data_IF_972951373234
#
_entry.id   IF_972951373234
#
_cell.length_a   1.000
_cell.length_b   1.000
_cell.length_c   1.000
_cell.angle_alpha   90.00
_cell.angle_beta   90.00
_cell.angle_gamma   90.00
#
_symmetry.space_group_name_H-M   'P 1'
#
loop_
_entity.id
_entity.type
_entity.pdbx_description
1 polymer ?
#
# COMPACT_ATOMS: atom_id res chain seq x y z
N UNK A 1 -31.65 2.35 6.60
CA UNK A 1 -31.03 2.49 5.83
C UNK A 1 -30.81 2.03 4.17
N UNK A 2 -32.00 2.09 3.11
CA UNK A 2 -31.75 1.77 1.78
C UNK A 2 -30.35 1.71 1.35
N UNK A 3 -29.72 0.94 0.69
CA UNK A 3 -28.84 0.77 0.03
C UNK A 3 -28.77 2.44 -1.08
N UNK A 4 -29.50 2.88 -1.76
CA UNK A 4 -29.80 4.18 -2.72
C UNK A 4 -29.10 5.13 -1.95
N UNK A 5 -30.08 5.42 -0.63
CA UNK A 5 -29.38 6.17 0.41
C UNK A 5 -28.14 6.38 0.80
N UNK A 6 -27.63 5.26 1.17
CA UNK A 6 -25.97 5.04 1.66
C UNK A 6 -25.28 5.64 0.56
N UNK A 7 -25.29 5.15 -1.05
CA UNK A 7 -24.43 5.70 -2.24
C UNK A 7 -24.69 7.06 -2.63
N UNK A 8 -26.26 7.76 -1.94
CA UNK A 8 -25.86 9.21 -2.29
C UNK A 8 -25.36 9.96 -1.35
N UNK A 9 -25.05 9.22 -0.12
CA UNK A 9 -24.40 9.95 1.27
C UNK A 9 -22.80 10.24 1.00
N UNK A 10 -22.86 8.61 0.35
CA UNK A 10 -21.24 8.47 -0.11
C UNK A 10 -20.76 9.68 -1.42
N UNK A 11 -21.60 9.92 -2.33
CA UNK A 11 -21.59 10.77 -3.49
C UNK A 11 -21.18 12.20 -2.96
N UNK A 12 -21.92 12.37 -2.17
CA UNK A 12 -22.10 13.83 -1.05
C UNK A 12 -20.91 14.24 -0.87
N UNK A 13 -20.62 13.15 0.49
CA UNK A 13 -19.37 13.36 0.87
C UNK A 13 -17.97 13.35 0.25
N UNK A 14 -17.64 12.84 -0.94
CA UNK A 14 -16.55 12.60 -1.90
C UNK A 14 -16.97 14.03 -2.53
N UNK A 15 -17.80 14.56 -2.95
CA UNK A 15 -18.22 16.05 -3.62
C UNK A 15 -17.50 17.15 -2.65
N UNK A 16 -17.56 16.65 -1.21
CA UNK A 16 -17.18 17.86 -0.36
C UNK A 16 -15.76 17.73 -0.09
N UNK A 17 -15.08 16.56 0.02
CA UNK A 17 -14.16 15.99 0.43
C UNK A 17 -12.64 16.02 -0.67
N UNK A 18 -13.41 15.58 -2.03
CA UNK A 18 -12.23 15.14 -2.65
C UNK A 18 -11.74 14.21 -2.38
N UNK A 19 -12.21 12.91 -2.12
CA UNK A 19 -11.34 11.94 -1.35
C UNK A 19 -10.35 10.98 -2.59
N UNK A 20 -10.87 11.14 -3.58
CA UNK A 20 -10.31 10.16 -4.77
C UNK A 20 -8.45 10.61 -4.28
N UNK A 21 -8.04 11.58 -4.88
CA UNK A 21 -6.21 12.03 -4.93
C UNK A 21 -5.40 11.45 -3.81
N UNK A 22 -6.05 11.35 -2.38
CA UNK A 22 -5.44 11.50 -0.93
C UNK A 22 -5.62 9.46 -1.08
N UNK A 23 -6.78 8.84 -1.53
CA UNK A 23 -6.64 7.77 -1.47
C UNK A 23 -5.65 7.04 -2.39
N UNK A 24 -5.77 7.82 -3.54
CA UNK A 24 -4.94 6.80 -5.02
C UNK A 24 -3.46 7.08 -4.56
N UNK A 25 -2.87 8.01 -3.67
CA UNK A 25 -1.70 8.04 -2.96
C UNK A 25 -1.07 7.16 -2.17
N UNK A 26 -2.62 6.99 -1.45
CA UNK A 26 -2.31 6.38 -0.10
C UNK A 26 -2.20 4.66 -0.49
N UNK A 27 -2.74 4.23 -2.00
CA UNK A 27 -3.08 2.90 -2.30
C UNK A 27 -1.65 2.76 -2.85
N UNK A 28 -0.75 3.38 -3.85
CA UNK A 28 0.23 3.30 -4.47
C UNK A 28 1.50 3.33 -3.41
N UNK A 29 1.83 3.98 -2.32
CA UNK A 29 2.41 3.91 -1.32
C UNK A 29 2.16 2.50 -0.48
N UNK A 30 1.14 2.14 -0.57
CA UNK A 30 0.81 1.40 0.39
C UNK A 30 1.14 -0.52 -0.25
N UNK A 31 0.67 -0.02 -1.97
CA UNK A 31 0.94 -1.43 -2.45
C UNK A 31 2.51 -1.56 -2.75
N UNK A 32 3.08 -0.26 -3.04
CA UNK A 32 4.75 -0.46 -3.34
C UNK A 32 5.07 -1.18 -1.91
N UNK A 33 5.34 -0.43 -0.40
CA UNK A 33 5.46 -0.62 0.63
C UNK A 33 5.30 -2.69 0.82
N UNK A 34 3.94 -2.84 0.80
CA UNK A 34 3.63 -4.19 1.02
C UNK A 34 4.98 -5.35 -0.20
N UNK A 35 4.41 -4.64 -1.40
CA UNK A 35 5.25 -5.61 -2.53
C UNK A 35 7.06 -5.85 -2.16
N UNK A 36 7.61 -4.53 -1.50
CA UNK A 36 8.19 -4.66 -1.44
C UNK A 36 9.60 -5.46 0.13
N UNK A 37 8.32 -5.08 1.33
CA UNK A 37 8.22 -5.86 2.28
C UNK A 37 8.62 -7.28 2.50
N UNK A 38 7.77 -8.18 1.61
CA UNK A 38 7.32 -9.35 1.38
C UNK A 38 8.81 -10.30 0.22
N UNK A 39 9.26 -9.55 -0.61
CA UNK A 39 10.45 -9.03 -1.38
C UNK A 39 11.25 -9.37 -0.53
N UNK A 40 11.79 -8.45 0.31
CA UNK A 40 12.41 -8.26 1.70
C UNK A 40 12.97 -9.40 2.60
N UNK A 41 11.67 -10.36 3.00
CA UNK A 41 11.71 -11.29 3.69
C UNK A 41 11.95 -12.47 2.32
N UNK A 42 11.61 -12.71 1.48
CA UNK A 42 11.99 -14.01 0.44
C UNK A 42 13.23 -13.78 0.13
N UNK A 43 14.11 -13.01 -0.44
CA UNK A 43 15.49 -12.39 -0.95
C UNK A 43 16.16 -12.54 0.28
N UNK A 44 16.13 -11.90 1.80
CA UNK A 44 17.12 -12.19 2.66
C UNK A 44 17.48 -13.65 2.85
N UNK A 45 16.13 -14.12 3.34
CA UNK A 45 15.54 -15.56 3.97
C UNK A 45 16.90 -16.39 2.74
N UNK A 46 16.40 -16.43 1.51
CA UNK A 46 17.46 -16.98 0.00
C UNK A 46 18.64 -17.07 0.08
N UNK A 47 18.84 -15.90 0.56
CA UNK A 47 21.08 -15.17 0.38
C UNK A 47 20.88 -15.69 2.16
N UNK A 48 20.39 -15.84 3.05
CA UNK A 48 20.74 -16.54 4.37
C UNK A 48 21.19 -18.16 4.01
N UNK A 49 20.93 -18.59 3.03
CA UNK A 49 20.56 -20.36 3.20
C UNK A 49 19.15 -21.31 3.10
N UNK A 50 18.31 -20.28 2.72
CA UNK A 50 17.10 -20.97 3.37
C UNK A 50 16.76 -22.15 2.18
N UNK A 51 16.13 -22.95 2.96
CA UNK A 51 16.05 -24.26 1.72
C UNK A 51 14.31 -24.60 2.37
N UNK A 52 13.65 -25.58 1.40
CA UNK A 52 12.54 -26.27 1.71
C UNK A 52 11.84 -26.61 3.10
N UNK A 53 13.15 -26.98 4.09
CA UNK A 53 12.40 -26.83 5.20
C UNK A 53 12.13 -25.33 6.28
N UNK A 54 12.64 -24.11 5.49
CA UNK A 54 12.19 -23.03 5.81
C UNK A 54 11.24 -22.23 5.14
N UNK A 55 10.35 -22.81 4.02
CA UNK A 55 9.12 -22.43 3.59
C UNK A 55 8.44 -22.67 4.41
N UNK A 56 7.88 -23.20 5.55
CA UNK A 56 6.77 -22.20 6.74
C UNK A 56 7.25 -20.82 7.54
N UNK A 57 8.11 -21.36 7.67
CA UNK A 57 8.80 -19.32 8.29
C UNK A 57 9.09 -18.71 7.23
N UNK A 58 9.38 -18.75 5.91
CA UNK A 58 9.02 -17.84 5.05
C UNK A 58 7.90 -17.06 4.76
N UNK A 59 6.38 -18.50 4.75
CA UNK A 59 5.56 -17.67 4.35
C UNK A 59 4.59 -17.39 5.68
N UNK A 60 5.11 -17.50 7.00
CA UNK A 60 4.86 -17.10 8.71
C UNK A 60 5.16 -15.50 8.69
N UNK A 61 6.24 -15.46 8.44
CA UNK A 61 6.97 -14.37 8.98
C UNK A 61 6.66 -13.09 7.67
N UNK A 62 6.34 -13.70 6.24
CA UNK A 62 5.81 -13.04 5.01
C UNK A 62 4.15 -12.64 5.50
N UNK A 63 3.54 -13.23 6.21
CA UNK A 63 2.04 -12.99 5.88
C UNK A 63 2.18 -12.20 7.31
N UNK A 64 2.83 -12.44 8.50
CA UNK A 64 2.62 -11.56 9.96
C UNK A 64 3.18 -9.90 9.39
N UNK A 65 4.42 -9.37 8.70
CA UNK A 65 5.04 -8.66 8.17
C UNK A 65 3.66 -8.07 7.46
N UNK A 66 2.93 -8.60 6.86
CA UNK A 66 1.56 -7.59 5.86
C UNK A 66 0.48 -7.78 6.71
N UNK A 67 0.46 -8.44 7.52
CA UNK A 67 -1.03 -7.81 8.53
C UNK A 67 0.14 -6.87 9.44
N UNK A 68 1.29 -6.93 9.88
CA UNK A 68 1.64 -5.51 10.82
C UNK A 68 1.39 -4.50 9.85
N UNK A 69 2.08 -4.36 8.33
CA UNK A 69 2.07 -3.77 7.77
C UNK A 69 0.69 -3.03 7.86
N UNK A 70 -0.28 -3.75 7.44
CA UNK A 70 -1.43 -3.50 7.39
C UNK A 70 -2.41 -2.33 8.06
N UNK A 71 -2.23 -3.26 9.75
CA UNK A 71 -2.26 -2.55 10.85
C UNK A 71 -1.49 -0.90 10.72
N UNK A 72 -0.74 -1.09 10.74
CA UNK A 72 0.38 0.12 10.99
C UNK A 72 -0.30 1.31 10.23
N UNK A 73 0.12 1.36 8.62
CA UNK A 73 -0.21 1.98 7.68
C UNK A 73 -1.91 2.12 8.09
N UNK A 74 -3.45 1.66 8.67
CA UNK A 74 -4.55 1.93 8.62
C UNK A 74 -4.72 2.98 10.18
N UNK A 75 -3.97 2.89 10.44
CA UNK A 75 -3.77 3.28 12.10
C UNK A 75 -3.06 5.01 11.62
N UNK A 76 -1.82 4.65 10.58
CA UNK A 76 -1.35 5.95 10.83
C UNK A 76 -1.73 6.60 9.77
N UNK A 77 -2.19 6.21 8.75
CA UNK A 77 -3.31 7.16 7.92
C UNK A 77 -4.37 7.63 8.29
N UNK A 78 -5.01 7.14 9.33
CA UNK A 78 -5.79 7.57 10.18
C UNK A 78 -6.14 8.77 10.79
N UNK A 79 -4.84 8.59 11.57
CA UNK A 79 -4.73 9.92 12.51
C UNK A 79 -3.68 10.76 11.88
N UNK A 80 -3.04 10.90 10.92
CA UNK A 80 -2.31 11.70 9.85
C UNK A 80 -3.64 12.36 9.19
N UNK A 81 -5.05 12.35 8.58
CA UNK A 81 -6.00 12.65 8.08
C UNK A 81 -6.88 13.35 9.22
N UNK A 82 -6.88 12.42 10.05
CA UNK A 82 -7.75 13.53 11.38
C UNK A 82 -7.32 14.43 11.65
N UNK A 83 -5.95 14.16 11.71
CA UNK A 83 -5.21 15.32 12.35
C UNK A 83 -5.03 16.83 11.16
N UNK A 84 -4.85 16.54 9.96
CA UNK A 84 -4.87 17.40 8.63
C UNK A 84 -6.49 17.99 8.82
N UNK A 85 -7.41 16.94 8.38
CA UNK A 85 -9.19 17.45 8.59
C UNK A 85 -9.54 18.34 9.73
N UNK A 86 -8.80 18.04 11.17
CA UNK A 86 -9.18 18.93 12.01
C UNK A 86 -8.45 20.48 11.88
N UNK A 87 -7.28 20.67 10.97
CA UNK A 87 -6.68 21.65 10.93
C UNK A 87 -7.15 22.75 9.69
N UNK A 88 -7.75 21.54 8.44
CA UNK A 88 -8.29 22.20 7.34
C UNK A 88 -10.22 22.92 8.14
N UNK A 89 -10.40 22.06 8.88
CA UNK A 89 -11.68 22.91 9.50
C UNK A 89 -11.84 24.33 10.40
N UNK A 90 -10.57 23.84 11.14
CA UNK A 90 -9.90 24.86 12.36
C UNK A 90 -9.55 26.48 11.31
N UNK A 91 -9.23 25.86 9.80
CA UNK A 91 -8.71 27.27 9.13
C UNK A 91 -9.55 27.97 8.21
N UNK A 92 -10.94 26.90 8.18
CA UNK A 92 -12.10 27.65 7.61
C UNK A 92 -12.88 28.04 8.34
N UNK A 93 -13.52 27.74 9.22
CA UNK A 93 -13.97 28.33 10.07
C UNK A 93 -13.79 29.61 10.89
N UNK A 94 -12.20 29.82 10.73
CA UNK A 94 -11.60 31.02 10.93
C UNK A 94 -11.82 32.17 9.99
N UNK A 95 -11.60 31.41 8.57
CA UNK A 95 -11.60 32.72 7.27
C UNK A 95 -13.15 32.57 7.30
N UNK A 96 -13.99 31.97 7.42
CA UNK A 96 -15.46 32.30 7.68
C UNK A 96 -16.44 32.89 8.43
N UNK A 97 -15.58 33.11 10.05
CA UNK A 97 -16.35 33.45 11.21
C UNK A 97 -17.38 32.87 11.70
N UNK A 98 -17.39 31.35 10.89
CA UNK A 98 -18.81 30.93 10.91
C UNK A 98 -18.73 29.23 11.48
N UNK A 99 -18.91 28.51 12.10
CA UNK A 99 -19.01 27.20 12.44
C UNK A 99 -19.39 26.25 11.32
N UNK A 100 -18.82 25.08 10.72
CA UNK A 100 -19.18 24.20 9.67
C UNK A 100 -20.04 23.69 10.24
N UNK A 101 -20.86 23.41 9.34
CA UNK A 101 -21.86 22.26 9.69
C UNK A 101 -21.64 21.10 9.69
N UNK A 102 -22.51 20.44 10.68
CA UNK A 102 -22.14 18.73 10.97
C UNK A 102 -21.53 17.68 9.84
N UNK A 103 -22.73 18.04 8.88
CA UNK A 103 -22.23 17.05 7.32
C UNK A 103 -21.01 17.33 7.29
N UNK A 104 -20.50 18.49 6.86
CA UNK A 104 -18.96 18.92 6.66
C UNK A 104 -18.16 18.20 7.49
N UNK A 105 -18.04 17.95 8.65
CA UNK A 105 -17.17 17.25 9.35
C UNK A 105 -17.45 15.91 9.31
N UNK A 106 -18.47 15.05 9.37
CA UNK A 106 -18.91 13.71 8.86
C UNK A 106 -18.26 13.70 7.38
N UNK A 107 -18.26 14.32 6.79
CA UNK A 107 -17.46 14.20 5.52
C UNK A 107 -15.77 13.95 5.51
N UNK A 108 -15.44 14.81 6.25
CA UNK A 108 -13.96 14.89 6.63
C UNK A 108 -13.35 13.05 7.44
N UNK A 109 -14.56 13.21 8.27
CA UNK A 109 -14.16 11.73 9.40
C UNK A 109 -14.01 10.46 8.57
N UNK A 110 -15.04 10.97 7.37
CA UNK A 110 -15.49 9.62 6.22
C UNK A 110 -13.93 9.96 5.28
N UNK A 111 -13.58 10.41 4.61
CA UNK A 111 -12.24 10.81 4.19
C UNK A 111 -10.83 10.26 4.86
N UNK A 112 -11.34 10.34 5.75
CA UNK A 112 -9.54 9.40 7.09
C UNK A 112 -9.97 7.75 6.99
N UNK A 113 -11.57 7.27 7.53
CA UNK A 113 -11.19 6.37 7.35
C UNK A 113 -11.60 5.30 5.84
N UNK A 114 -11.99 5.96 4.80
CA UNK A 114 -11.30 5.54 3.62
C UNK A 114 -9.71 5.60 2.96
N UNK A 115 -9.32 6.38 3.37
CA UNK A 115 -7.73 6.38 3.43
C UNK A 115 -7.24 5.44 4.33
N UNK A 116 -7.94 5.93 5.45
CA UNK A 116 -7.25 4.41 6.05
C UNK A 116 -7.04 3.07 5.68
N UNK A 117 -8.24 2.53 5.04
CA UNK A 117 -8.59 1.56 4.51
C UNK A 117 -8.02 1.05 3.49
N UNK A 118 -7.82 2.08 2.98
CA UNK A 118 -7.10 1.60 1.55
C UNK A 118 -5.87 1.96 1.99
N UNK A 119 -5.43 2.40 2.76
CA UNK A 119 -3.44 2.22 2.95
C UNK A 119 -3.41 0.77 4.34
N UNK A 120 -4.44 0.40 4.90
CA UNK A 120 -4.00 -0.89 5.61
C UNK A 120 -4.44 -1.86 4.12
N UNK A 121 -5.54 -2.08 3.51
CA UNK A 121 -5.48 -2.92 2.28
C UNK A 121 -4.22 -3.22 1.17
N UNK A 122 -4.15 -1.80 0.50
CA UNK A 122 -3.10 -2.06 -0.11
C UNK A 122 -1.82 -2.52 -0.17
N UNK A 123 -0.97 -2.44 0.93
CA UNK A 123 0.28 -3.16 1.45
C UNK A 123 0.00 -4.85 2.05
N UNK A 124 -1.61 -5.36 2.11
CA UNK A 124 -2.16 -6.74 2.44
C UNK A 124 -1.94 -7.46 1.25
N UNK A 125 -2.88 -6.69 0.22
CA UNK A 125 -2.87 -7.67 -0.79
C UNK A 125 -1.86 -7.49 -2.23
N UNK A 126 -0.60 -6.22 -2.20
CA UNK A 126 0.59 -6.53 -2.77
C UNK A 126 1.51 -7.37 -1.69
N UNK A 127 1.69 -7.49 -1.16
CA UNK A 127 2.39 -8.52 -0.04
C UNK A 127 2.16 -10.13 0.02
N UNK A 128 1.16 -10.62 -0.45
CA UNK A 128 0.24 -11.65 -0.54
C UNK A 128 0.43 -12.45 -2.21
N UNK A 129 0.92 -10.95 -3.22
CA UNK A 129 0.68 -11.82 -4.70
C UNK A 129 2.13 -12.63 -4.64
N UNK A 130 3.36 -11.96 -4.21
CA UNK A 130 4.22 -12.59 -4.62
C UNK A 130 4.07 -13.85 -3.80
N UNK A 131 4.04 -14.27 -2.79
CA UNK A 131 3.41 -15.64 -2.37
C UNK A 131 2.48 -16.54 -2.31
N UNK A 132 1.73 -16.49 -3.90
CA UNK A 132 1.08 -17.46 -4.03
C UNK A 132 2.04 -18.29 -4.79
N UNK A 133 3.21 -18.58 -5.62
CA UNK A 133 4.55 -19.06 -5.99
C UNK A 133 4.08 -20.84 -5.22
N UNK A 134 4.56 -19.24 -3.47
CA UNK A 134 5.20 -20.58 -2.61
C UNK A 134 4.06 -21.49 -2.17
N UNK A 135 2.67 -21.43 -2.33
CA UNK A 135 2.09 -22.53 -2.03
C UNK A 135 1.85 -23.66 -2.80
N UNK A 136 2.55 -23.57 -4.39
CA UNK A 136 2.49 -24.58 -5.47
C UNK A 136 3.81 -24.67 -5.83
N UNK A 137 4.61 -24.00 -5.59
CA UNK A 137 6.54 -24.15 -5.96
C UNK A 137 7.33 -24.94 -4.97
N UNK A 138 8.91 -25.45 -5.12
CA UNK A 138 9.67 -25.27 -4.47
C UNK A 138 10.00 -23.98 -4.46
N UNK A 139 11.36 -23.66 -2.86
CA UNK A 139 11.47 -22.51 -2.74
C UNK A 139 12.61 -21.79 -3.69
N UNK A 140 13.13 -22.48 -3.98
CA UNK A 140 14.06 -21.83 -4.99
C UNK A 140 13.22 -21.24 -6.43
N UNK A 141 12.23 -22.17 -7.33
CA UNK A 141 11.69 -21.79 -8.37
C UNK A 141 10.44 -20.32 -7.68
N UNK A 142 9.76 -20.70 -6.15
CA UNK A 142 8.93 -19.77 -6.08
C UNK A 142 9.80 -18.49 -5.59
N UNK A 143 10.53 -18.61 -5.47
CA UNK A 143 11.45 -17.35 -5.01
C UNK A 143 11.59 -16.85 -6.91
N UNK A 144 12.27 -17.14 -7.76
CA UNK A 144 12.16 -16.71 -8.84
C UNK A 144 10.80 -16.31 -9.41
N UNK A 145 9.56 -16.80 -9.33
CA UNK A 145 8.62 -16.60 -9.62
C UNK A 145 7.97 -15.44 -8.66
N UNK A 146 8.22 -15.12 -7.54
CA UNK A 146 8.07 -14.43 -6.27
C UNK A 146 8.51 -13.01 -7.16
N UNK A 147 9.67 -12.83 -7.44
CA UNK A 147 10.66 -12.31 -8.10
C UNK A 147 9.98 -11.49 -9.24
N UNK A 148 9.60 -12.29 -9.87
CA UNK A 148 9.32 -11.79 -11.02
C UNK A 148 7.40 -10.65 -11.24
N UNK A 149 6.97 -11.55 -10.37
CA UNK A 149 5.25 -11.23 -9.76
C UNK A 149 5.53 -9.67 -9.40
N UNK A 150 6.26 -9.75 -8.00
CA UNK A 150 6.42 -8.31 -7.66
C UNK A 150 7.10 -7.18 -8.52
N UNK A 151 7.75 -7.83 -9.66
CA UNK A 151 8.25 -6.53 -10.14
C UNK A 151 7.62 -5.67 -11.42
N UNK A 152 6.85 -7.45 -11.85
CA UNK A 152 5.79 -6.93 -12.81
C UNK A 152 4.41 -6.32 -12.18
N UNK A 153 4.03 -6.77 -10.73
CA UNK A 153 3.13 -5.60 -9.90
C UNK A 153 3.87 -4.38 -9.94
N UNK A 154 4.85 -4.28 -9.36
CA UNK A 154 5.89 -2.68 -9.57
C UNK A 154 5.65 -1.76 -11.06
N UNK A 155 5.52 -2.56 -11.79
CA UNK A 155 5.38 -1.94 -13.18
C UNK A 155 4.34 -1.27 -13.10
N UNK A 156 3.12 -2.64 -13.22
CA UNK A 156 1.95 -1.68 -13.39
C UNK A 156 1.63 -1.09 -12.44
N UNK A 157 1.73 -0.86 -11.25
CA UNK A 157 1.72 0.47 -10.72
C UNK A 157 2.60 1.59 -10.84
N UNK A 158 3.41 1.60 -11.38
CA UNK A 158 4.00 2.66 -11.51
C UNK A 158 3.36 3.31 -13.37
N UNK A 159 3.17 1.99 -14.14
CA UNK A 159 2.48 2.16 -15.22
C UNK A 159 1.09 3.28 -14.88
N UNK A 160 0.49 2.67 -13.51
CA UNK A 160 -0.86 3.30 -13.66
C UNK A 160 -0.54 4.91 -13.43
N UNK A 161 0.13 5.36 -12.52
CA UNK A 161 0.54 6.32 -11.82
C UNK A 161 1.46 7.42 -13.01
N UNK A 162 2.09 6.89 -13.97
CA UNK A 162 2.17 7.62 -15.35
C UNK A 162 0.96 7.93 -16.04
N UNK A 163 0.29 7.24 -16.50
CA UNK A 163 -0.77 7.55 -17.33
C UNK A 163 -1.78 8.45 -16.31
N UNK A 164 -1.52 8.60 -14.99
CA UNK A 164 -2.57 9.43 -14.29
C UNK A 164 -1.91 11.11 -14.84
N UNK A 165 -0.41 11.42 -14.53
CA UNK A 165 -0.14 12.46 -14.53
C UNK A 165 0.07 12.96 -16.21
N UNK A 166 -0.02 12.03 -16.99
CA UNK A 166 0.00 12.19 -18.71
C UNK A 166 2.03 12.28 -18.96
N UNK A 167 2.58 11.51 -17.79
CA UNK A 167 3.90 11.07 -18.29
C UNK A 167 3.94 9.82 -19.44
N UNK A 168 5.05 9.63 -19.47
CA UNK A 168 5.73 8.64 -20.35
C UNK A 168 5.39 7.25 -19.43
N UNK A 169 4.36 6.30 -19.84
CA UNK A 169 3.37 5.27 -18.42
C UNK A 169 4.47 4.25 -18.79
N UNK A 170 5.66 3.81 -19.15
CA UNK A 170 6.49 2.99 -19.48
C UNK A 170 7.70 3.48 -18.71
N UNK A 171 8.14 4.40 -18.94
CA UNK A 171 8.93 4.84 -18.00
C UNK A 171 9.27 5.20 -16.45
N UNK A 172 7.63 5.42 -16.11
CA UNK A 172 7.15 5.66 -14.55
C UNK A 172 7.21 3.93 -14.27
N UNK A 173 6.63 3.39 -15.05
CA UNK A 173 7.01 1.62 -14.56
C UNK A 173 8.17 1.49 -14.03
N UNK A 174 9.09 1.99 -15.25
CA UNK A 174 10.51 1.15 -15.05
C UNK A 174 10.95 1.52 -13.85
N UNK A 175 10.90 2.76 -13.84
CA UNK A 175 11.26 3.49 -12.16
C UNK A 175 11.07 3.09 -11.43
N UNK A 176 9.85 2.54 -10.81
CA UNK A 176 9.40 1.54 -9.76
C UNK A 176 9.57 0.19 -10.15
N UNK A 177 10.17 -0.28 -10.99
CA UNK A 177 10.91 -1.48 -11.38
C UNK A 177 12.42 -1.36 -10.66
N UNK A 178 12.64 -0.04 -11.34
CA UNK A 178 14.35 0.31 -11.02
C UNK A 178 14.27 0.20 -9.41
N UNK A 179 13.75 1.01 -8.58
CA UNK A 179 13.50 0.74 -6.87
C UNK A 179 12.91 -0.77 -6.40
N UNK A 180 12.53 -1.30 -6.83
CA UNK A 180 12.56 -2.79 -6.48
C UNK A 180 13.62 -3.68 -6.73
N UNK A 181 14.12 -3.57 -7.90
CA UNK A 181 15.70 -4.26 -8.16
C UNK A 181 16.96 -3.46 -7.40
N UNK A 182 16.91 -2.37 -6.97
CA UNK A 182 17.78 -2.06 -6.12
C UNK A 182 17.68 -2.17 -4.80
N UNK A 183 16.33 -2.38 -3.98
CA UNK A 183 15.71 -3.34 -2.64
C UNK A 183 16.57 -4.04 -2.97
N UNK A 184 16.17 -5.28 -4.06
CA UNK A 184 16.25 -6.56 -3.89
C UNK A 184 18.05 -6.82 -3.73
N UNK A 185 18.86 -5.76 -4.73
CA UNK A 185 20.16 -6.28 -4.86
C UNK A 185 20.94 -5.75 -3.54
N UNK A 186 20.08 -4.96 -2.61
CA UNK A 186 20.67 -4.43 -0.82
C UNK A 186 20.57 -5.40 -0.39
N UNK A 187 19.06 -6.19 -0.41
CA UNK A 187 18.62 -7.40 0.06
C UNK A 187 19.53 -8.36 0.34
N UNK A 188 19.93 -8.22 -0.86
CA UNK A 188 20.71 -10.04 -1.11
C UNK A 188 22.00 -9.67 -0.55
N UNK A 189 22.67 -8.57 -1.25
CA UNK A 189 24.04 -8.29 -0.41
C UNK A 189 24.41 -8.54 1.25
N UNK A 190 22.75 -7.56 1.56
CA UNK A 190 22.65 -8.06 3.24
C UNK A 190 22.50 -9.33 3.70
N UNK A 191 22.18 -10.21 3.10
CA UNK A 191 21.28 -11.53 3.45
C UNK A 191 22.90 -12.28 3.49
N UNK A 192 23.38 -12.38 2.32
CA UNK A 192 25.00 -13.33 1.84
C UNK A 192 25.81 -12.83 3.14
N UNK A 193 25.59 -11.60 4.00
CA UNK A 193 26.74 -11.43 4.87
C UNK A 193 26.50 -11.78 6.39
N UNK A 194 24.92 -12.37 6.87
CA UNK A 194 24.35 -12.76 7.84
C UNK A 194 24.76 -14.05 7.87
N UNK A 195 24.96 -14.37 7.13
CA UNK A 195 24.45 -16.18 7.00
C UNK A 195 25.80 -17.06 7.05
#
# INVERSE_FOLDING_TARGET
>A
MGFRAWRRRIREYDEITNVGPVVRRYFVIGAFDGALTVLGIIIGAVGAGATEAHKPLILSASVGAAVALAVSSAVGAYEAERVEKKLDITTIERALLARLSEEHKEAFQFAAIVSAAVHGVAPLIAALLPLVPFFFLEVGTATIVAIVVALVFLFVIGAYLGNLVRERVVGTGLRFVAAGLGTAVVLWLMGTRVG
#
